data_IF_823962878951
#
_entry.id   IF_823962878951
#
_cell.length_a   1.000
_cell.length_b   1.000
_cell.length_c   1.000
_cell.angle_alpha   90.00
_cell.angle_beta   90.00
_cell.angle_gamma   90.00
#
_symmetry.space_group_name_H-M   'P 1'
#
loop_
_entity.id
_entity.type
_entity.pdbx_description
1 polymer ?
#
# COMPACT_ATOMS: atom_id res chain seq x y z
N UNK A 1 23.59 6.38 -28.09
CA UNK A 1 23.99 6.86 -26.82
C UNK A 1 22.63 7.12 -25.77
N UNK A 2 22.33 6.67 -24.66
CA UNK A 2 20.96 6.60 -24.14
C UNK A 2 21.35 7.97 -23.27
N UNK A 3 20.00 8.92 -22.89
CA UNK A 3 20.02 10.13 -22.91
C UNK A 3 20.36 10.03 -21.26
N UNK A 4 21.54 11.12 -20.65
CA UNK A 4 21.60 12.04 -19.71
C UNK A 4 20.58 12.45 -18.47
N UNK A 5 19.46 11.79 -17.93
CA UNK A 5 18.29 11.67 -17.45
C UNK A 5 19.02 11.83 -15.99
N UNK A 6 20.23 11.12 -15.27
CA UNK A 6 20.57 11.27 -14.04
C UNK A 6 21.29 12.72 -13.72
N UNK A 7 22.28 13.34 -14.72
CA UNK A 7 22.84 14.68 -14.25
C UNK A 7 21.98 15.62 -13.79
N UNK A 8 20.68 15.76 -15.19
CA UNK A 8 20.01 16.65 -14.71
C UNK A 8 18.86 17.07 -13.32
N UNK A 9 18.62 15.39 -12.85
CA UNK A 9 18.55 15.65 -11.47
C UNK A 9 19.03 16.09 -10.31
N UNK A 10 20.68 15.33 -10.65
CA UNK A 10 21.79 16.06 -9.51
C UNK A 10 21.84 17.51 -9.72
N UNK A 11 21.90 17.88 -10.93
CA UNK A 11 22.17 19.36 -10.96
C UNK A 11 20.66 20.50 -10.05
N UNK A 12 19.46 20.02 -10.13
CA UNK A 12 18.28 20.27 -9.61
C UNK A 12 18.51 19.81 -7.88
N UNK A 13 18.63 18.76 -7.69
CA UNK A 13 18.90 18.96 -6.45
C UNK A 13 20.70 19.88 -5.67
N UNK A 14 21.12 20.14 -6.30
CA UNK A 14 22.17 20.83 -5.64
C UNK A 14 21.89 22.01 -6.18
N UNK A 15 21.31 22.74 -6.63
CA UNK A 15 20.39 23.93 -7.37
C UNK A 15 19.36 24.67 -5.84
N UNK A 16 18.89 23.65 -5.26
CA UNK A 16 17.69 23.33 -4.66
C UNK A 16 18.42 23.94 -2.78
N UNK A 17 19.01 23.20 -2.91
CA UNK A 17 20.40 23.05 -1.51
C UNK A 17 21.09 24.14 -1.45
N UNK A 18 21.41 25.46 -2.89
CA UNK A 18 22.35 26.23 -2.77
C UNK A 18 20.94 27.39 -2.29
N UNK A 19 19.79 27.15 -2.69
CA UNK A 19 18.50 28.27 -2.61
C UNK A 19 17.99 27.80 -1.18
N UNK A 20 18.48 26.86 -0.44
CA UNK A 20 17.46 27.14 0.93
C UNK A 20 19.19 27.32 1.65
N UNK A 21 20.38 27.40 1.28
CA UNK A 21 21.33 28.11 2.02
C UNK A 21 21.04 29.57 1.81
N UNK A 22 21.24 29.85 0.96
CA UNK A 22 20.82 31.58 0.39
C UNK A 22 19.78 32.33 1.12
N UNK A 23 18.61 31.13 1.11
CA UNK A 23 17.69 31.93 2.35
C UNK A 23 17.96 32.19 3.30
N UNK A 24 18.41 30.50 4.15
CA UNK A 24 19.06 30.66 5.49
C UNK A 24 20.22 32.06 5.99
N UNK A 25 21.30 32.18 4.82
CA UNK A 25 21.87 32.94 5.28
C UNK A 25 21.23 34.73 5.04
N UNK A 26 20.59 34.66 4.10
CA UNK A 26 19.45 36.00 4.01
C UNK A 26 18.89 36.29 5.88
N UNK A 27 18.07 35.11 6.13
CA UNK A 27 17.35 35.20 7.27
C UNK A 27 18.06 35.51 8.53
N UNK A 28 19.77 34.48 8.86
CA UNK A 28 20.82 34.94 9.71
C UNK A 28 21.47 36.69 9.51
N UNK A 29 20.92 37.34 8.50
CA UNK A 29 21.59 38.50 8.19
C UNK A 29 22.75 38.80 7.71
N UNK A 30 23.52 37.53 6.93
CA UNK A 30 24.75 37.73 6.31
C UNK A 30 24.67 38.02 5.15
N UNK A 31 23.82 38.89 4.44
CA UNK A 31 23.74 39.53 3.39
C UNK A 31 22.63 40.46 3.59
N UNK A 32 22.88 41.51 3.07
CA UNK A 32 22.27 42.69 3.25
C UNK A 32 21.13 42.75 2.01
N UNK A 33 21.26 41.94 1.12
CA UNK A 33 20.05 41.88 -0.19
C UNK A 33 19.97 40.44 -0.45
N UNK A 34 18.62 39.88 -1.27
CA UNK A 34 18.59 38.66 -2.19
C UNK A 34 19.30 38.80 -3.19
N UNK A 35 20.16 39.58 -3.83
CA UNK A 35 20.76 39.96 -5.04
C UNK A 35 22.44 39.76 -4.69
N UNK A 36 22.90 40.36 -3.61
CA UNK A 36 23.80 39.83 -2.57
C UNK A 36 24.12 38.12 -2.03
N UNK A 37 23.06 37.52 -1.81
CA UNK A 37 23.27 36.25 -1.52
C UNK A 37 22.88 35.53 -2.53
N UNK A 38 22.12 35.79 -3.92
CA UNK A 38 22.64 35.04 -5.12
C UNK A 38 23.63 34.61 -5.73
N UNK A 39 24.50 36.01 -6.00
CA UNK A 39 25.66 36.39 -6.52
C UNK A 39 26.65 35.34 -5.58
N UNK A 40 26.49 35.30 -4.44
CA UNK A 40 27.72 34.21 -3.22
C UNK A 40 27.57 32.86 -3.37
N UNK A 41 25.86 32.42 -3.68
CA UNK A 41 25.71 30.93 -3.53
C UNK A 41 25.65 30.92 -5.09
N UNK A 42 26.02 31.59 -5.96
CA UNK A 42 26.04 31.18 -7.84
C UNK A 42 24.30 30.77 -8.66
N UNK A 43 23.98 31.44 -7.77
CA UNK A 43 22.09 31.71 -8.58
C UNK A 43 21.45 32.80 -8.92
N UNK A 44 20.92 32.04 -10.08
CA UNK A 44 20.10 33.09 -10.33
C UNK A 44 19.22 33.97 -9.52
N UNK A 45 19.15 35.83 -9.36
CA UNK A 45 18.67 36.64 -8.39
C UNK A 45 17.27 36.30 -8.16
N UNK A 46 16.03 36.11 -9.87
CA UNK A 46 15.43 36.01 -9.98
C UNK A 46 15.14 34.35 -9.43
N UNK A 47 14.94 33.66 -9.72
CA UNK A 47 15.02 32.32 -8.86
C UNK A 47 14.87 32.44 -7.37
N UNK A 48 15.70 32.93 -6.88
CA UNK A 48 15.94 33.15 -5.73
C UNK A 48 15.04 34.08 -4.65
N UNK A 49 14.59 35.17 -5.52
CA UNK A 49 13.28 35.95 -5.15
C UNK A 49 12.02 35.52 -5.00
N UNK A 50 11.58 34.60 -6.04
CA UNK A 50 10.99 33.66 -6.63
C UNK A 50 10.52 32.67 -5.27
N UNK A 51 11.71 31.78 -4.62
CA UNK A 51 11.45 30.89 -4.00
C UNK A 51 11.23 31.68 -2.44
N UNK A 52 11.96 33.19 -1.87
CA UNK A 52 11.45 33.91 -1.11
C UNK A 52 9.90 34.19 -0.97
N UNK A 53 9.20 34.58 -2.19
CA UNK A 53 8.06 34.71 -2.34
C UNK A 53 7.33 33.89 -2.34
N UNK A 54 7.58 32.37 -1.89
CA UNK A 54 6.91 31.36 -1.52
C UNK A 54 6.81 30.31 -2.79
N UNK A 55 7.51 30.47 -4.03
CA UNK A 55 7.55 29.63 -5.25
C UNK A 55 7.73 28.43 -5.21
N UNK A 56 7.27 27.27 -4.72
CA UNK A 56 7.78 26.35 -4.12
C UNK A 56 8.56 25.17 -5.81
N UNK A 57 9.58 24.38 -5.04
CA UNK A 57 10.31 23.56 -6.32
C UNK A 57 9.12 22.96 -7.15
N UNK A 58 10.30 22.87 -8.41
CA UNK A 58 9.90 21.73 -9.14
C UNK A 58 9.62 20.27 -8.81
N UNK A 59 10.90 20.13 -8.20
CA UNK A 59 10.98 19.01 -7.63
C UNK A 59 9.77 18.44 -5.85
N UNK A 60 9.69 19.57 -5.10
CA UNK A 60 8.31 19.24 -4.28
C UNK A 60 7.28 19.88 -4.77
N UNK A 61 7.19 20.44 -6.06
CA UNK A 61 6.04 20.91 -6.54
C UNK A 61 5.10 19.69 -7.44
N UNK A 62 4.04 18.94 -6.16
CA UNK A 62 3.33 18.14 -6.71
C UNK A 62 2.37 18.02 -7.88
N UNK A 63 2.87 17.13 -8.44
CA UNK A 63 2.22 17.03 -10.57
C UNK A 63 0.99 17.31 -10.44
N UNK A 64 0.46 18.32 -11.63
CA UNK A 64 -1.25 18.79 -11.67
C UNK A 64 -1.46 17.88 -12.35
N UNK A 65 -1.10 16.23 -12.14
CA UNK A 65 -1.70 15.45 -12.62
C UNK A 65 -1.93 14.60 -11.66
N UNK A 66 -2.10 14.98 -10.25
CA UNK A 66 -3.08 13.91 -9.52
C UNK A 66 -4.46 14.42 -9.05
N UNK A 67 -5.29 13.27 -9.30
CA UNK A 67 -6.46 13.69 -9.29
C UNK A 67 -7.30 13.97 -7.64
N UNK A 68 -6.29 13.27 -6.52
CA UNK A 68 -6.98 13.38 -5.55
C UNK A 68 -5.30 14.34 -4.58
N UNK A 69 -5.64 14.99 -3.73
CA UNK A 69 -4.82 15.92 -2.92
C UNK A 69 -4.52 15.01 -1.91
N UNK A 70 -3.31 15.52 -0.90
CA UNK A 70 -2.37 14.42 -0.07
C UNK A 70 -2.98 14.00 0.99
N UNK A 71 -4.24 14.72 1.67
CA UNK A 71 -4.92 14.89 2.59
C UNK A 71 -6.16 13.48 2.05
N UNK A 72 -6.40 13.62 0.90
CA UNK A 72 -7.10 13.01 -0.02
C UNK A 72 -7.02 10.75 -0.05
N UNK A 73 -5.37 10.82 -0.69
CA UNK A 73 -4.86 10.03 -0.61
C UNK A 73 -4.34 9.58 0.58
N UNK A 74 -4.07 10.40 2.14
CA UNK A 74 -3.99 10.05 3.19
C UNK A 74 -5.38 9.63 3.70
N UNK A 75 -6.12 9.87 3.45
CA UNK A 75 -7.58 9.70 3.95
C UNK A 75 -8.03 7.72 3.50
N UNK A 76 -7.96 7.99 2.06
CA UNK A 76 -7.66 6.32 1.22
C UNK A 76 -6.92 5.54 1.90
N UNK A 77 -5.42 6.27 2.23
CA UNK A 77 -4.58 4.94 2.54
C UNK A 77 -5.25 4.49 4.24
N UNK A 78 -5.43 5.11 5.20
CA UNK A 78 -5.96 4.84 5.95
C UNK A 78 -6.98 4.05 6.16
N UNK A 79 -7.57 4.68 5.39
CA UNK A 79 -9.16 3.13 5.62
C UNK A 79 -8.76 2.43 4.86
N UNK A 80 -7.67 1.63 3.69
CA UNK A 80 -7.18 0.79 3.62
C UNK A 80 -7.05 0.03 4.18
N UNK A 81 -5.86 0.83 5.29
CA UNK A 81 -5.28 -0.19 6.26
C UNK A 81 -6.23 -0.66 7.53
N UNK A 82 -7.41 0.52 7.86
CA UNK A 82 -8.54 -0.16 8.47
C UNK A 82 -9.20 -1.16 8.14
N UNK A 83 -9.16 -1.70 6.62
CA UNK A 83 -9.72 -2.67 6.54
C UNK A 83 -9.40 -3.86 6.56
N UNK A 84 -8.19 -3.72 6.28
CA UNK A 84 -7.35 -4.98 6.24
C UNK A 84 -6.80 -5.52 7.16
N UNK A 85 -7.06 -4.35 8.50
CA UNK A 85 -6.88 -4.98 9.87
C UNK A 85 -8.25 -5.50 10.45
N UNK A 86 -9.48 -5.34 9.48
CA UNK A 86 -10.77 -6.35 9.88
C UNK A 86 -10.47 -7.75 8.91
N UNK A 87 -9.46 -7.76 8.18
CA UNK A 87 -9.50 -9.20 7.52
C UNK A 87 -10.07 -8.74 5.93
N UNK A 88 -10.44 -7.32 5.68
CA UNK A 88 -11.25 -7.52 4.68
C UNK A 88 -10.46 -7.46 3.34
N UNK A 89 -10.72 -8.46 2.59
CA UNK A 89 -10.12 -8.76 1.11
C UNK A 89 -10.19 -7.62 0.11
N UNK A 90 -9.19 -6.24 -0.06
CA UNK A 90 -9.18 -5.52 -0.80
C UNK A 90 -9.34 -5.83 -2.19
N UNK A 91 -9.48 -5.31 -2.86
CA UNK A 91 -8.94 -5.14 -4.69
C UNK A 91 -8.72 -4.40 -5.48
N UNK A 92 -7.87 -4.52 -6.55
CA UNK A 92 -7.60 -3.23 -7.35
C UNK A 92 -9.23 -2.48 -7.87
N UNK A 93 -10.11 -3.46 -8.08
CA UNK A 93 -11.02 -2.83 -8.88
C UNK A 93 -12.04 -1.95 -7.60
N UNK A 94 -12.33 -2.98 -6.65
CA UNK A 94 -12.37 -2.08 -5.46
C UNK A 94 -12.05 -1.14 -4.83
N UNK A 95 -11.20 -0.12 -4.88
CA UNK A 95 -10.14 0.70 -4.89
C UNK A 95 -10.31 1.90 -5.83
N UNK A 96 -10.42 1.24 -6.80
CA UNK A 96 -11.16 1.98 -8.11
C UNK A 96 -12.60 2.68 -7.73
N UNK A 97 -13.20 1.72 -7.82
CA UNK A 97 -14.82 1.44 -7.44
C UNK A 97 -14.96 2.89 -6.29
N UNK A 98 -14.09 2.86 -5.51
CA UNK A 98 -14.01 3.57 -4.38
C UNK A 98 -13.69 5.37 -4.46
N UNK A 99 -12.89 5.36 -5.59
CA UNK A 99 -11.86 6.18 -5.43
C UNK A 99 -13.19 7.11 -6.81
N UNK A 100 -13.50 6.37 -7.89
CA UNK A 100 -14.50 7.05 -8.65
C UNK A 100 -16.02 7.50 -7.87
N UNK A 101 -16.17 6.82 -6.45
CA UNK A 101 -17.62 7.51 -5.58
C UNK A 101 -16.90 8.62 -5.02
N UNK A 102 -15.73 8.87 -4.52
CA UNK A 102 -15.12 9.96 -3.87
C UNK A 102 -14.90 11.23 -4.81
N UNK A 103 -14.58 11.34 -6.23
CA UNK A 103 -15.14 11.79 -7.06
C UNK A 103 -16.51 12.22 -7.62
N UNK A 104 -17.18 11.24 -7.78
CA UNK A 104 -18.80 11.11 -7.98
C UNK A 104 -19.08 12.64 -6.79
N UNK A 105 -19.18 12.33 -5.78
CA UNK A 105 -19.00 13.05 -4.23
C UNK A 105 -18.90 14.59 -4.40
N UNK A 106 -17.39 14.47 -5.05
CA UNK A 106 -16.84 16.14 -5.25
C UNK A 106 -17.48 16.44 -6.25
N UNK A 107 -18.10 16.11 -7.31
CA UNK A 107 -18.55 16.77 -8.26
C UNK A 107 -17.64 17.10 -9.37
N UNK A 108 -16.41 16.57 -9.40
CA UNK A 108 -14.84 17.32 -9.88
C UNK A 108 -15.29 16.93 -11.40
N UNK A 109 -14.83 16.79 -12.41
CA UNK A 109 -14.14 16.83 -13.52
C UNK A 109 -12.82 16.12 -13.56
N UNK A 110 -11.71 15.17 -14.08
CA UNK A 110 -12.32 14.20 -14.59
C UNK A 110 -13.40 12.98 -13.54
N UNK A 111 -14.57 12.79 -13.63
CA UNK A 111 -15.65 11.77 -12.82
C UNK A 111 -15.17 10.46 -12.37
N UNK A 112 -13.86 9.93 -13.61
CA UNK A 112 -13.36 8.73 -13.09
C UNK A 112 -11.81 8.97 -13.02
N UNK A 113 -11.06 7.54 -12.33
CA UNK A 113 -10.15 7.35 -12.18
C UNK A 113 -9.86 6.81 -13.12
N UNK A 114 -8.06 6.78 -13.93
CA UNK A 114 -7.53 5.66 -15.04
C UNK A 114 -7.59 4.15 -14.72
N UNK A 115 -7.78 3.37 -15.41
CA UNK A 115 -7.58 2.01 -15.15
C UNK A 115 -6.48 1.66 -14.04
N UNK A 116 -4.90 2.57 -14.41
CA UNK A 116 -3.95 1.55 -13.41
C UNK A 116 -3.77 3.05 -12.63
N UNK A 117 -4.86 3.68 -12.21
CA UNK A 117 -4.44 4.50 -10.92
C UNK A 117 -4.40 3.91 -9.76
N UNK A 118 -5.24 2.88 -9.64
CA UNK A 118 -4.96 1.88 -8.00
C UNK A 118 -3.96 1.26 -8.38
N UNK A 119 -2.92 0.60 -9.33
CA UNK A 119 -1.94 0.39 -9.03
C UNK A 119 -0.85 1.56 -9.28
N UNK A 120 -0.68 2.43 -9.41
CA UNK A 120 0.15 3.47 -9.06
C UNK A 120 0.07 4.27 -8.00
N UNK A 121 -1.15 4.28 -7.54
CA UNK A 121 -1.35 4.52 -6.08
C UNK A 121 -0.81 3.75 -4.88
N UNK A 122 -0.86 2.18 -5.30
CA UNK A 122 -0.25 1.63 -4.43
C UNK A 122 1.22 1.63 -4.20
N UNK A 123 1.78 1.91 -5.41
CA UNK A 123 3.32 2.20 -5.82
C UNK A 123 4.35 3.49 -5.33
N UNK A 124 2.99 4.31 -4.80
CA UNK A 124 3.30 5.99 -4.23
C UNK A 124 2.93 5.58 -2.61
N UNK A 125 2.88 4.36 -2.42
CA UNK A 125 2.19 4.44 -1.08
C UNK A 125 3.28 3.05 -0.01
N UNK A 126 4.70 3.57 0.51
CA UNK A 126 5.10 2.54 0.82
C UNK A 126 4.49 1.09 1.81
N UNK A 127 3.80 1.95 2.95
CA UNK A 127 3.19 1.18 3.83
C UNK A 127 1.83 0.00 2.79
N UNK A 128 0.73 0.29 1.66
CA UNK A 128 0.80 -0.15 1.05
C UNK A 128 1.16 -1.55 0.26
N UNK A 129 0.97 -2.61 0.03
CA UNK A 129 1.04 -3.60 -1.02
C UNK A 129 0.21 -4.73 -1.50
N UNK A 130 0.19 -5.48 -2.67
CA UNK A 130 -0.61 -6.52 -3.00
C UNK A 130 -0.52 -7.45 -3.36
N UNK A 131 -0.97 -8.40 -2.10
CA UNK A 131 -0.08 -10.02 -1.92
C UNK A 131 -1.22 -11.05 -2.96
N UNK A 132 -1.04 -11.93 -3.20
CA UNK A 132 -1.96 -13.13 -3.72
C UNK A 132 -2.28 -13.62 -2.46
N UNK A 133 -3.79 -13.44 -2.50
CA UNK A 133 -4.59 -14.51 -1.38
C UNK A 133 -5.03 -15.78 -1.61
N UNK A 134 -5.06 -16.62 -0.77
CA UNK A 134 -5.72 -17.77 -1.09
C UNK A 134 -7.12 -18.18 -0.52
N UNK A 135 -8.35 -18.81 -1.68
CA UNK A 135 -9.34 -18.73 -0.79
C UNK A 135 -9.17 -19.81 0.38
N UNK A 136 -9.58 -19.60 1.39
CA UNK A 136 -9.62 -20.84 2.46
C UNK A 136 -11.47 -21.29 2.36
N UNK A 137 -11.26 -22.68 3.27
CA UNK A 137 -12.24 -23.83 2.55
C UNK A 137 -13.00 -23.15 4.03
N UNK A 138 -14.61 -22.30 3.58
CA UNK A 138 -14.92 -22.37 5.04
C UNK A 138 -15.52 -24.00 5.71
N UNK A 139 -15.84 -24.66 5.28
CA UNK A 139 -15.40 -25.80 5.68
C UNK A 139 -14.14 -26.35 6.75
N UNK A 140 -13.42 -26.21 6.73
CA UNK A 140 -12.23 -26.11 7.23
C UNK A 140 -12.01 -24.93 8.37
N UNK A 141 -12.72 -23.72 8.07
CA UNK A 141 -12.37 -23.12 8.99
C UNK A 141 -13.35 -23.34 10.68
N UNK A 142 -14.97 -24.12 10.14
CA UNK A 142 -15.89 -24.52 10.75
C UNK A 142 -15.18 -25.33 11.47
N UNK A 143 -14.31 -26.43 11.07
CA UNK A 143 -13.80 -27.77 11.75
C UNK A 143 -12.94 -27.25 12.66
N UNK A 144 -12.24 -26.21 12.73
CA UNK A 144 -11.26 -25.41 13.12
C UNK A 144 -11.78 -24.82 14.76
N UNK A 145 -13.06 -24.83 14.81
CA UNK A 145 -13.48 -24.50 16.17
C UNK A 145 -12.99 -25.27 17.39
N UNK A 146 -12.24 -25.36 18.62
CA UNK A 146 -11.77 -26.20 19.69
C UNK A 146 -13.21 -26.69 20.50
N UNK A 147 -14.63 -26.39 20.02
CA UNK A 147 -15.36 -27.19 20.59
C UNK A 147 -16.41 -27.88 20.10
N UNK A 148 -15.85 -28.31 18.71
CA UNK A 148 -15.68 -29.48 17.57
C UNK A 148 -14.71 -30.23 17.50
N UNK A 149 -13.31 -29.81 18.00
CA UNK A 149 -11.94 -30.10 17.65
C UNK A 149 -11.74 -31.29 19.22
N UNK A 150 -11.75 -30.81 20.20
CA UNK A 150 -11.75 -31.38 21.51
C UNK A 150 -12.86 -32.85 21.66
N UNK A 151 -13.94 -32.39 21.35
CA UNK A 151 -14.72 -34.04 21.44
C UNK A 151 -14.34 -34.69 20.50
N UNK A 152 -14.04 -34.60 19.23
CA UNK A 152 -13.05 -35.75 18.32
C UNK A 152 -11.68 -36.29 18.79
N UNK A 153 -10.97 -35.48 19.34
CA UNK A 153 -10.03 -36.07 19.77
C UNK A 153 -9.79 -36.40 21.06
N UNK A 154 -10.79 -36.69 22.15
CA UNK A 154 -11.68 -36.83 22.91
C UNK A 154 -11.92 -38.47 22.61
N UNK A 155 -12.83 -38.38 21.55
CA UNK A 155 -13.44 -39.87 21.30
C UNK A 155 -12.12 -41.02 20.31
N UNK A 156 -11.56 -39.99 19.90
CA UNK A 156 -10.12 -40.92 19.28
C UNK A 156 -9.54 -41.78 20.23
N UNK A 157 -8.98 -40.80 21.06
CA UNK A 157 -8.47 -41.00 22.20
C UNK A 157 -8.86 -42.55 22.92
N UNK A 158 -10.01 -42.67 23.45
CA UNK A 158 -11.20 -43.09 24.08
C UNK A 158 -10.94 -44.65 23.30
N UNK A 159 -11.02 -44.49 21.74
CA UNK A 159 -11.40 -45.53 20.94
C UNK A 159 -9.62 -46.29 20.81
N UNK A 160 -8.31 -45.20 20.77
CA UNK A 160 -7.36 -45.98 21.33
C UNK A 160 -7.17 -46.69 22.55
N UNK A 161 -7.38 -46.27 23.37
CA UNK A 161 -7.53 -47.19 24.64
C UNK A 161 -8.16 -47.92 25.03
N UNK A 162 -9.30 -48.28 24.44
CA UNK A 162 -10.74 -49.26 24.52
C UNK A 162 -9.86 -50.22 23.67
N UNK A 163 -9.32 -50.16 22.56
CA UNK A 163 -9.04 -51.10 21.56
C UNK A 163 -7.25 -51.66 21.02
N UNK A 164 -6.59 -50.70 22.63
CA UNK A 164 -5.11 -51.26 22.47
C UNK A 164 -4.56 -51.09 21.63
N UNK A 165 -5.35 -49.44 20.82
CA UNK A 165 -4.00 -49.60 19.54
C UNK A 165 -3.08 -49.26 19.85
N UNK A 166 -1.77 -49.81 18.72
CA UNK A 166 -0.11 -49.12 19.32
C UNK A 166 -0.46 -47.79 18.70
N UNK A 167 0.91 -47.21 18.60
CA UNK A 167 0.92 -45.58 18.03
C UNK A 167 1.67 -46.22 16.81
N UNK A 168 1.98 -47.47 16.41
CA UNK A 168 2.59 -47.90 15.05
C UNK A 168 1.87 -48.37 14.24
N UNK A 169 0.75 -48.61 14.58
CA UNK A 169 -0.89 -48.88 13.74
C UNK A 169 -1.51 -47.79 13.53
N UNK A 170 -1.11 -46.31 14.06
CA UNK A 170 -1.61 -45.07 13.70
C UNK A 170 -1.08 -44.75 12.45
N UNK A 171 -2.50 -44.68 11.09
CA UNK A 171 -1.69 -44.06 9.56
C UNK A 171 -2.59 -42.95 9.48
N UNK A 172 -2.31 -41.93 9.27
CA UNK A 172 -3.24 -40.46 8.34
C UNK A 172 -3.57 -40.90 7.27
N UNK A 173 -4.54 -40.98 7.25
CA UNK A 173 -5.22 -41.16 5.76
C UNK A 173 -5.88 -39.99 5.43
N UNK A 174 -5.07 -39.06 4.51
CA UNK A 174 -6.07 -37.89 4.31
C UNK A 174 -5.97 -38.19 2.26
N UNK A 175 -7.22 -37.78 2.04
CA UNK A 175 -7.63 -37.33 0.49
C UNK A 175 -6.98 -36.56 -0.26
N UNK A 176 -6.02 -36.64 -0.82
CA UNK A 176 -5.17 -35.78 -2.15
C UNK A 176 -5.92 -35.03 -3.10
N UNK A 177 -7.10 -34.67 -2.93
CA UNK A 177 -8.07 -34.08 -4.09
C UNK A 177 -7.28 -32.89 -5.06
N UNK A 178 -6.89 -33.45 -6.47
CA UNK A 178 -6.19 -32.26 -7.44
C UNK A 178 -7.54 -31.86 -8.07
N UNK A 179 -7.91 -30.28 -7.31
CA UNK A 179 -8.51 -29.71 -7.83
C UNK A 179 -8.68 -28.58 -9.10
N UNK A 180 -8.60 -29.55 -10.01
CA UNK A 180 -8.43 -29.11 -11.38
C UNK A 180 -8.93 -28.04 -12.04
N UNK A 181 -9.11 -26.34 -11.84
CA UNK A 181 -9.70 -25.15 -12.78
C UNK A 181 -10.10 -24.30 -11.75
N UNK A 182 -10.17 -24.55 -10.20
CA UNK A 182 -10.03 -23.56 -9.53
C UNK A 182 -8.69 -22.63 -9.78
N UNK A 183 -8.89 -21.56 -9.77
CA UNK A 183 -8.34 -20.32 -9.80
C UNK A 183 -8.14 -19.46 -8.64
N UNK A 184 -7.81 -20.10 -7.34
CA UNK A 184 -8.03 -20.07 -5.97
C UNK A 184 -7.20 -18.57 -5.38
N UNK A 185 -6.52 -18.41 -6.13
CA UNK A 185 -5.88 -16.57 -5.61
C UNK A 185 -6.26 -15.47 -6.21
N UNK A 186 -6.28 -14.70 -5.46
CA UNK A 186 -6.94 -13.48 -5.96
C UNK A 186 -5.83 -12.10 -5.13
N UNK A 187 -5.60 -11.20 -5.84
CA UNK A 187 -4.87 -10.12 -5.87
C UNK A 187 -5.62 -9.29 -4.89
N UNK A 188 -5.29 -9.22 -3.29
CA UNK A 188 -5.38 -7.99 -2.55
C UNK A 188 -4.47 -7.19 -2.44
N UNK A 189 -4.94 -6.34 -1.55
CA UNK A 189 -4.60 -5.00 -0.99
C UNK A 189 -3.99 -5.25 0.24
N UNK A 190 -2.75 -5.14 1.00
CA UNK A 190 -2.91 -5.40 2.32
C UNK A 190 -1.95 -4.13 2.72
N UNK A 191 -1.41 -4.28 4.71
CA UNK A 191 -0.72 -3.63 4.87
C UNK A 191 0.69 -4.07 4.18
N UNK A 192 2.18 -3.06 4.07
CA UNK A 192 3.49 -3.70 3.49
C UNK A 192 4.17 -4.22 4.77
N UNK A 193 3.50 -4.52 6.26
CA UNK A 193 4.42 -5.09 7.25
C UNK A 193 4.05 -6.38 7.14
N UNK A 194 2.48 -6.73 6.50
CA UNK A 194 2.41 -7.76 6.76
C UNK A 194 3.20 -9.29 6.44
N UNK A 195 3.72 -10.17 7.54
CA UNK A 195 4.33 -11.12 7.22
C UNK A 195 3.48 -12.41 6.70
N UNK A 196 3.41 -12.77 5.85
CA UNK A 196 2.26 -13.64 5.50
C UNK A 196 1.38 -14.19 4.16
N UNK A 197 0.59 -15.32 3.93
CA UNK A 197 -0.14 -15.50 3.29
C UNK A 197 -1.39 -15.44 3.28
N UNK A 198 -2.43 -14.69 3.38
CA UNK A 198 -3.49 -14.00 4.26
C UNK A 198 -4.55 -15.67 3.14
N UNK A 199 -5.21 -15.96 4.32
CA UNK A 199 -6.51 -16.90 4.08
C UNK A 199 -7.80 -16.20 3.76
N UNK A 200 -8.16 -15.77 3.00
CA UNK A 200 -9.40 -15.22 3.02
C UNK A 200 -10.92 -16.41 3.54
N UNK A 201 -11.67 -15.72 4.54
CA UNK A 201 -13.04 -16.61 4.77
C UNK A 201 -13.99 -16.06 4.08
N UNK A 202 -14.51 -17.18 3.30
CA UNK A 202 -15.71 -17.04 2.74
C UNK A 202 -16.66 -16.97 3.05
N UNK A 203 -17.76 -15.91 3.04
CA UNK A 203 -18.96 -15.50 3.72
C UNK A 203 -19.50 -16.86 3.05
N UNK A 204 -20.05 -17.45 4.08
CA UNK A 204 -21.11 -18.67 4.11
C UNK A 204 -22.26 -18.54 3.10
N UNK A 205 -21.95 -19.31 1.74
CA UNK A 205 -23.59 -19.23 1.41
C UNK A 205 -24.60 -20.02 2.26
N UNK A 206 -26.18 -18.68 2.06
CA UNK A 206 -26.88 -19.21 2.83
C UNK A 206 -27.44 -20.68 2.28
#
# INVERSE_FOLDING_TARGET
MPPQRSDKKRKLIEQEGRLSLAIQAIKNGKYPSAAAAARSFEIPVSTLKARINGRESATEKRHNRFIFTEIEEGSIEKWLLDMDSRGAALTLPMLRDMANLLLYARKTTPSTVGNHWPAEFIKRRPNLSTRLSRKYDYQRALSEDPRIIEPWFDLVQRTIEKWGIASDDIFNFDESGFAIGIRATQKIITSAEYHGKRALLQAGNP
#
